data_IF_126765158609
#
_entry.id   IF_126765158609
#
_cell.length_a   1.000
_cell.length_b   1.000
_cell.length_c   1.000
_cell.angle_alpha   90.00
_cell.angle_beta   90.00
_cell.angle_gamma   90.00
#
_symmetry.space_group_name_H-M   'P 1'
#
loop_
_entity.id
_entity.type
_entity.pdbx_description
1 polymer ?
#
# COMPACT_ATOMS: atom_id res chain seq x y z
N UNK A 1 -11.33 6.88 10.72
CA UNK A 1 -10.75 5.49 10.05
C UNK A 1 -10.72 5.43 8.84
N UNK A 2 -9.49 6.13 8.23
CA UNK A 2 -9.86 6.19 6.47
C UNK A 2 -9.82 4.51 5.98
N UNK A 3 -10.13 4.52 4.23
CA UNK A 3 -9.32 3.55 3.66
C UNK A 3 -8.15 3.14 4.14
N UNK A 4 -7.04 4.14 4.21
CA UNK A 4 -5.89 4.02 3.65
C UNK A 4 -5.21 3.50 5.13
N UNK A 5 -5.89 3.66 6.47
CA UNK A 5 -5.80 3.03 7.55
C UNK A 5 -6.07 1.42 7.47
N UNK A 6 -7.53 1.19 6.59
CA UNK A 6 -8.09 0.02 6.90
C UNK A 6 -6.91 -0.77 5.92
N UNK A 7 -6.80 -0.51 4.99
CA UNK A 7 -5.58 -1.30 4.28
C UNK A 7 -4.32 -1.28 4.89
N UNK A 8 -3.97 -0.31 5.26
CA UNK A 8 -2.55 -1.04 6.58
C UNK A 8 -2.22 -2.14 7.44
N UNK A 9 -3.89 -1.61 7.82
CA UNK A 9 -4.05 -3.00 9.05
C UNK A 9 -3.98 -4.59 8.47
N UNK A 10 -4.83 -4.36 7.15
CA UNK A 10 -5.22 -5.67 6.82
C UNK A 10 -3.36 -6.20 5.93
N UNK A 11 -2.38 -4.96 5.50
CA UNK A 11 -1.41 -5.30 4.91
C UNK A 11 -0.58 -6.16 6.01
N UNK A 12 -0.82 -5.13 7.49
CA UNK A 12 0.20 -5.90 8.29
C UNK A 12 -0.65 -7.04 9.30
N UNK A 13 -1.75 -7.25 8.81
CA UNK A 13 -2.07 -8.79 9.15
C UNK A 13 -1.92 -9.89 8.23
N UNK A 14 -1.74 -9.73 7.15
CA UNK A 14 -1.39 -10.36 6.03
C UNK A 14 0.13 -11.16 6.26
N UNK A 15 1.12 -9.88 6.60
CA UNK A 15 2.29 -9.64 6.37
C UNK A 15 2.97 -9.41 5.57
N UNK A 16 2.59 -8.64 4.46
CA UNK A 16 2.72 -8.41 3.58
C UNK A 16 3.85 -7.11 3.52
N UNK A 17 4.70 -7.01 3.32
CA UNK A 17 6.36 -6.64 3.37
C UNK A 17 6.08 -5.09 2.58
N UNK A 18 6.84 -4.36 2.27
CA UNK A 18 6.57 -2.76 1.76
C UNK A 18 7.05 -3.21 0.63
N UNK A 19 8.13 -3.99 0.50
CA UNK A 19 8.88 -4.63 -0.68
C UNK A 19 7.98 -5.03 -1.55
N UNK A 20 7.22 -5.93 -1.50
CA UNK A 20 6.00 -6.68 -2.18
C UNK A 20 5.01 -5.87 -2.61
N UNK A 21 4.51 -4.79 -2.08
CA UNK A 21 3.87 -4.03 -2.70
C UNK A 21 4.66 -3.26 -3.64
N UNK A 22 5.74 -2.45 -3.40
CA UNK A 22 6.45 -1.72 -3.90
C UNK A 22 6.95 -2.49 -5.19
N UNK A 23 6.73 -3.66 -5.24
CA UNK A 23 7.81 -4.64 -6.61
C UNK A 23 5.96 -4.84 -7.58
N UNK A 24 4.99 -4.72 -6.58
CA UNK A 24 3.27 -5.19 -7.91
C UNK A 24 3.34 -3.70 -8.15
N UNK A 25 3.43 -2.61 -7.56
CA UNK A 25 3.49 -1.02 -8.03
C UNK A 25 3.78 -0.64 -8.58
N UNK A 26 4.91 -0.84 -8.67
CA UNK A 26 5.99 -0.31 -10.09
C UNK A 26 6.73 1.13 -9.14
N UNK A 27 6.68 1.08 -7.79
CA UNK A 27 7.11 1.96 -7.30
C UNK A 27 8.46 1.99 -5.90
N UNK A 28 8.95 3.08 -5.80
CA UNK A 28 10.08 2.46 -4.16
C UNK A 28 9.48 2.28 -3.24
N UNK A 29 10.28 1.61 -2.35
CA UNK A 29 9.92 1.08 -0.98
C UNK A 29 8.75 2.60 -0.16
N UNK A 30 10.14 3.21 -0.37
CA UNK A 30 9.66 4.71 0.76
C UNK A 30 9.00 5.40 0.53
N UNK A 31 8.47 5.46 -1.08
CA UNK A 31 6.84 5.78 -1.87
C UNK A 31 5.52 5.18 -1.06
N UNK A 32 6.07 4.08 -0.71
CA UNK A 32 4.91 3.49 0.14
C UNK A 32 4.53 3.38 1.64
N UNK A 33 5.69 3.92 1.78
CA UNK A 33 6.11 3.91 3.29
C UNK A 33 5.61 5.80 3.53
N UNK A 34 5.35 6.81 2.99
CA UNK A 34 5.67 7.79 2.81
C UNK A 34 3.77 7.95 2.34
N UNK A 35 3.50 7.16 1.96
CA UNK A 35 1.76 7.21 1.75
C UNK A 35 1.19 6.40 2.93
N UNK A 36 1.48 5.65 3.45
CA UNK A 36 1.35 4.91 4.66
C UNK A 36 1.17 6.05 5.83
N UNK A 37 2.31 7.18 6.13
CA UNK A 37 2.55 7.79 7.13
C UNK A 37 1.97 9.21 6.69
N UNK A 38 1.04 9.40 5.17
CA UNK A 38 0.08 10.24 4.62
C UNK A 38 0.80 11.88 4.59
N UNK A 39 2.24 10.85 4.50
CA UNK A 39 2.96 12.40 4.04
C UNK A 39 3.22 12.13 2.57
N UNK A 40 2.96 11.35 1.98
CA UNK A 40 2.23 11.70 0.34
C UNK A 40 0.99 10.54 -0.15
N UNK A 41 0.58 10.76 -1.18
CA UNK A 41 -0.49 9.90 -2.29
C UNK A 41 -0.19 9.31 -3.17
N UNK A 42 -0.82 8.68 -3.74
CA UNK A 42 -0.15 7.99 -4.58
C UNK A 42 -1.28 8.33 -5.35
N UNK A 43 -1.09 8.24 -7.21
CA UNK A 43 -2.02 8.35 -8.27
C UNK A 43 -2.91 7.46 -8.15
N UNK A 44 -4.26 7.57 -8.75
CA UNK A 44 -5.17 6.74 -8.44
C UNK A 44 -4.94 5.08 -9.34
N UNK A 45 -4.04 5.13 -10.05
CA UNK A 45 -3.58 3.96 -10.74
C UNK A 45 -2.97 3.23 -9.79
N UNK A 46 -1.90 3.79 -9.19
CA UNK A 46 -1.32 3.11 -7.84
C UNK A 46 -1.78 2.75 -6.48
N UNK A 47 -2.80 3.43 -6.10
CA UNK A 47 -3.96 3.16 -5.22
C UNK A 47 -4.74 2.55 -5.55
N UNK A 48 -5.27 1.95 -6.76
CA UNK A 48 -5.94 0.93 -7.35
C UNK A 48 -5.04 -0.63 -7.19
N UNK A 49 -3.99 -0.43 -7.41
CA UNK A 49 -2.68 -1.54 -7.20
C UNK A 49 -2.51 -2.27 -5.75
N UNK A 50 -2.28 -1.02 -4.96
CA UNK A 50 -1.81 -1.14 -3.81
C UNK A 50 -3.46 -2.08 -3.06
N UNK A 51 -4.60 -1.32 -3.72
CA UNK A 51 -5.62 -2.08 -2.86
C UNK A 51 -6.25 -3.69 -2.78
N UNK A 52 -5.79 -3.68 -4.28
CA UNK A 52 -5.79 -4.94 -5.57
C UNK A 52 -4.97 -5.78 -4.56
N UNK A 53 -3.80 -5.61 -4.87
CA UNK A 53 -2.50 -6.59 -4.24
C UNK A 53 -3.12 -6.91 -2.79
N UNK A 54 -3.46 -6.28 -1.80
CA UNK A 54 -4.23 -6.48 -0.47
C UNK A 54 -5.27 -7.55 -0.35
N UNK A 55 -6.27 -7.44 -1.36
CA UNK A 55 -7.65 -8.09 -1.67
C UNK A 55 -7.35 -9.50 -2.30
N UNK A 56 -5.68 -9.89 -2.95
CA UNK A 56 -5.39 -11.47 -3.57
C UNK A 56 -4.84 -11.91 -2.64
N UNK A 57 -3.76 -11.37 -1.96
CA UNK A 57 -3.06 -12.42 -0.98
C UNK A 57 -3.46 -12.72 0.31
#
# INVERSE_FOLDING_TARGET
MTELDMLFIQRRKKGITLKMLSEYIGCSIAMVSLVECEKARFSPTKAQKYKKFIELY
#
